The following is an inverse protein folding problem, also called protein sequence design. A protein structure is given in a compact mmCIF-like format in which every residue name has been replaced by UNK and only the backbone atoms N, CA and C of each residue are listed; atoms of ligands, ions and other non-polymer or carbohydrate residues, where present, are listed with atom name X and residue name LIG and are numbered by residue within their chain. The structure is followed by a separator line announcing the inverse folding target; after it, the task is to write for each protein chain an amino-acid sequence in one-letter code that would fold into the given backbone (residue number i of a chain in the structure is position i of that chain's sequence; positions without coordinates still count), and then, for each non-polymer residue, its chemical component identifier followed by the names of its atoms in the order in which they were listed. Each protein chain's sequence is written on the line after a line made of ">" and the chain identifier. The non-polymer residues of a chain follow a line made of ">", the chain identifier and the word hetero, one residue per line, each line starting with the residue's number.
data_IF_942587182344
#
_entry.id   IF_942587182344
#
_cell.length_a   1.000
_cell.length_b   1.000
_cell.length_c   1.000
_cell.angle_alpha   90.00
_cell.angle_beta   90.00
_cell.angle_gamma   90.00
#
_symmetry.space_group_name_H-M   'P 1'
#
loop_
_entity.id
_entity.type
_entity.pdbx_description
1 polymer ?
#
# COMPACT_ATOMS: atom_id res chain seq x y z
N UNK A 1 -14.43 -13.68 7.45
CA UNK A 1 -15.65 -13.96 6.62
C UNK A 1 -14.74 -12.87 5.36
N UNK A 2 -15.42 -13.08 4.24
CA UNK A 2 -15.12 -12.26 2.93
C UNK A 2 -16.47 -11.93 2.23
N UNK A 3 -16.28 -10.58 1.64
CA UNK A 3 -16.71 -10.24 0.69
C UNK A 3 -16.13 -10.43 -1.13
N UNK A 4 -17.63 -10.69 -1.87
CA UNK A 4 -17.35 -11.03 -3.16
C UNK A 4 -18.04 -9.70 -4.02
N UNK A 5 -17.65 -8.98 -4.68
CA UNK A 5 -17.67 -8.40 -5.48
C UNK A 5 -17.59 -8.33 -6.97
N UNK A 6 -18.14 -8.72 -8.33
CA UNK A 6 -18.28 -9.11 -9.59
C UNK A 6 -19.08 -8.27 -10.37
N UNK A 7 -18.84 -8.42 -11.82
CA UNK A 7 -19.13 -7.83 -12.71
C UNK A 7 -18.90 -8.15 -14.18
N UNK A 8 -19.22 -7.69 -15.37
CA UNK A 8 -18.51 -9.04 -16.38
C UNK A 8 -17.66 -9.16 -16.72
N UNK A 9 -16.92 -8.22 -16.32
CA UNK A 9 -15.10 -8.65 -16.58
C UNK A 9 -14.22 -9.37 -15.50
N UNK A 10 -14.62 -9.23 -14.00
CA UNK A 10 -14.10 -9.05 -12.74
C UNK A 10 -14.57 -9.83 -11.92
N UNK A 11 -13.93 -10.74 -10.61
CA UNK A 11 -14.30 -11.45 -9.74
C UNK A 11 -13.36 -10.82 -8.94
N UNK A 12 -13.63 -10.12 -7.63
CA UNK A 12 -12.86 -9.62 -6.31
C UNK A 12 -13.16 -10.24 -5.24
N UNK A 13 -12.64 -10.61 -4.46
CA UNK A 13 -12.55 -11.15 -3.32
C UNK A 13 -12.11 -10.18 -2.01
N UNK A 14 -12.64 -9.77 -0.93
CA UNK A 14 -12.10 -9.21 0.06
C UNK A 14 -12.38 -9.50 1.20
N UNK A 15 -11.12 -9.73 1.86
CA UNK A 15 -11.42 -10.19 3.34
C UNK A 15 -12.14 -8.76 4.81
N UNK A 16 -12.68 -9.31 5.98
CA UNK A 16 -12.90 -8.38 6.64
C UNK A 16 -11.91 -8.27 7.39
N UNK A 17 -11.01 -9.29 7.55
CA UNK A 17 -9.31 -8.94 8.31
C UNK A 17 -8.61 -8.11 7.48
N UNK A 18 -8.18 -6.93 7.44
CA UNK A 18 -7.80 -6.06 7.11
C UNK A 18 -8.29 -5.26 6.14
N UNK A 19 -9.78 -5.47 5.48
CA UNK A 19 -10.12 -4.98 4.63
C UNK A 19 -9.06 -5.51 3.30
N UNK A 20 -8.91 -6.69 3.22
CA UNK A 20 -7.11 -7.14 2.45
C UNK A 20 -8.10 -7.62 0.96
N UNK A 21 -7.72 -7.07 -0.23
CA UNK A 21 -7.80 -8.21 -1.09
C UNK A 21 -7.06 -9.14 -1.06
N UNK A 22 -8.39 -10.16 -1.50
CA UNK A 22 -7.73 -11.81 -1.32
C UNK A 22 -7.29 -12.21 -2.95
N UNK A 23 -8.20 -12.06 -3.66
CA UNK A 23 -8.02 -12.32 -5.65
C UNK A 23 -9.03 -11.27 -5.85
N UNK A 24 -8.40 -10.94 -7.36
CA UNK A 24 -9.30 -10.43 -8.93
C UNK A 24 -8.76 -11.37 -9.65
N UNK A 25 -9.65 -11.95 -10.32
CA UNK A 25 -10.01 -12.97 -11.14
C UNK A 25 -10.73 -12.17 -12.69
N UNK A 26 -10.35 -12.27 -13.67
CA UNK A 26 -10.78 -12.37 -14.96
C UNK A 26 -11.82 -13.14 -15.30
N UNK A 27 -12.82 -13.35 -16.68
CA UNK A 27 -14.05 -14.55 -16.42
C UNK A 27 -13.02 -15.62 -17.19
N UNK A 28 -11.72 -15.58 -17.60
CA UNK A 28 -11.20 -16.94 -18.19
C UNK A 28 -10.11 -17.17 -16.52
N UNK A 29 -10.36 -16.92 -15.54
CA UNK A 29 -9.99 -17.68 -14.09
C UNK A 29 -8.83 -16.95 -13.85
N UNK A 30 -8.07 -16.07 -14.90
CA UNK A 30 -6.43 -15.47 -14.76
C UNK A 30 -6.25 -14.93 -13.22
N UNK A 31 -5.70 -15.43 -12.23
CA UNK A 31 -5.58 -14.79 -10.70
C UNK A 31 -4.97 -13.81 -10.78
N UNK A 32 -4.87 -12.39 -10.62
CA UNK A 32 -3.91 -11.44 -10.40
C UNK A 32 -3.46 -11.15 -9.40
N UNK A 33 -3.86 -11.49 -8.58
CA UNK A 33 -3.09 -11.32 -6.73
C UNK A 33 -2.18 -12.99 -6.30
N UNK A 34 -1.55 -12.37 -5.71
CA UNK A 34 -0.89 -13.18 -5.04
C UNK A 34 -1.67 -13.93 -3.69
N UNK A 35 -0.95 -15.12 -4.14
CA UNK A 35 -2.22 -16.11 -3.15
C UNK A 35 -2.15 -16.37 -1.67
N UNK A 36 -0.68 -15.98 -1.54
CA UNK A 36 -0.02 -16.01 -0.12
C UNK A 36 0.86 -17.47 0.29
N UNK A 37 1.82 -17.99 0.65
CA UNK A 37 2.66 -18.64 1.19
C UNK A 37 3.14 -18.34 2.46
N UNK A 38 2.77 -19.83 3.45
CA UNK A 38 3.73 -19.24 4.39
C UNK A 38 4.88 -19.19 4.31
N UNK A 39 5.27 -20.21 3.97
CA UNK A 39 7.14 -20.05 3.29
C UNK A 39 7.41 -19.12 2.95
N UNK A 40 7.03 -18.14 1.92
CA UNK A 40 7.47 -17.26 1.28
C UNK A 40 7.03 -16.43 2.08
N UNK A 41 5.60 -15.61 1.64
CA UNK A 41 5.32 -14.63 2.46
C UNK A 41 3.66 -14.51 2.40
N UNK A 42 3.45 -14.85 3.89
CA UNK A 42 1.50 -15.07 4.05
C UNK A 42 0.20 -14.46 3.49
N UNK A 43 0.90 -12.86 3.36
CA UNK A 43 0.01 -11.72 3.00
C UNK A 43 -0.27 -11.88 1.77
N UNK A 44 -1.52 -11.13 1.52
CA UNK A 44 -1.67 -10.84 -0.19
C UNK A 44 -1.61 -9.59 -0.14
N UNK A 45 -2.30 -8.48 -0.17
CA UNK A 45 -2.43 -7.07 -0.28
C UNK A 45 -3.11 -6.53 1.27
N UNK A 46 -1.94 -6.38 2.15
CA UNK A 46 -2.45 -5.69 3.56
C UNK A 46 -2.59 -4.37 3.48
N UNK A 47 -3.67 -3.80 3.78
CA UNK A 47 -3.82 -2.10 4.14
C UNK A 47 -3.17 -2.04 5.35
N UNK A 48 -2.39 -0.75 4.91
CA UNK A 48 -1.55 -0.26 5.93
C UNK A 48 -1.95 1.02 6.61
N UNK A 49 -1.75 1.09 7.91
CA UNK A 49 -2.78 2.37 8.75
C UNK A 49 -2.49 1.92 10.62
N UNK A 50 -2.02 2.96 11.10
CA UNK A 50 -1.99 4.46 10.43
C UNK A 50 -0.21 4.75 10.98
N UNK A 51 0.49 3.67 10.12
CA UNK A 51 1.88 3.92 9.98
C UNK A 51 2.26 3.38 8.15
N UNK A 52 3.09 3.79 7.67
CA UNK A 52 3.73 3.13 6.68
C UNK A 52 5.10 2.77 7.07
N UNK A 53 5.44 1.60 6.61
CA UNK A 53 6.64 1.03 6.90
C UNK A 53 6.88 0.92 8.79
N UNK A 54 8.39 0.72 8.90
CA UNK A 54 8.97 0.39 10.30
C UNK A 54 9.09 1.80 11.11
N UNK A 55 8.67 1.44 12.17
CA UNK A 55 9.18 2.92 13.43
C UNK A 55 10.44 2.46 14.12
N UNK A 56 11.54 3.43 14.07
CA UNK A 56 12.43 2.63 15.19
C UNK A 56 12.28 2.35 16.39
N UNK A 57 12.69 1.02 16.93
CA UNK A 57 12.17 0.30 17.86
C UNK A 57 10.62 0.03 18.37
N UNK A 58 10.18 0.48 17.07
CA UNK A 58 8.20 -0.10 17.06
C UNK A 58 7.80 0.73 18.28
N UNK A 59 8.35 1.99 18.13
CA UNK A 59 8.12 2.62 19.11
C UNK A 59 8.30 4.20 18.04
N UNK A 60 7.19 5.49 19.48
CA UNK A 60 6.81 6.58 18.73
C UNK A 60 6.16 7.37 19.77
N UNK A 61 6.53 8.33 20.04
CA UNK A 61 6.58 9.25 21.48
C UNK A 61 5.49 10.26 21.02
N UNK A 62 4.07 10.65 21.97
CA UNK A 62 2.99 11.58 21.40
C UNK A 62 2.32 11.84 22.65
N UNK A 63 2.39 13.30 22.72
CA UNK A 63 1.54 13.99 24.47
C UNK A 63 2.58 13.14 25.40
N UNK A 64 3.80 13.27 25.63
CA UNK A 64 4.54 12.50 26.71
C UNK A 64 4.58 11.20 27.27
N UNK A 65 3.47 10.26 26.39
CA UNK A 65 3.74 9.17 26.16
C UNK A 65 4.35 8.22 25.25
N UNK A 66 4.96 7.36 25.73
CA UNK A 66 5.39 6.32 24.65
C UNK A 66 4.71 5.22 24.48
N UNK A 67 4.40 5.15 23.00
CA UNK A 67 3.56 4.31 22.34
C UNK A 67 4.56 2.99 21.64
N UNK A 68 3.95 1.57 21.84
CA UNK A 68 4.50 0.69 20.57
C UNK A 68 3.62 0.46 19.48
N UNK A 69 4.20 -0.25 18.49
CA UNK A 69 3.16 0.11 16.77
C UNK A 69 4.02 -1.20 15.98
N UNK A 70 3.71 -1.84 15.98
CA UNK A 70 4.35 -2.58 14.53
C UNK A 70 4.57 -2.14 13.35
N UNK A 71 5.34 -2.58 12.36
CA UNK A 71 5.15 -2.49 11.22
C UNK A 71 3.88 -1.94 10.27
N UNK A 72 4.07 -1.15 9.48
CA UNK A 72 2.49 -0.77 9.16
C UNK A 72 1.22 -0.61 9.77
N UNK A 73 1.76 -0.50 10.95
CA UNK A 73 0.00 -0.53 11.90
C UNK A 73 -0.47 -1.49 12.23
N UNK A 74 -1.50 -1.38 12.43
CA UNK A 74 -2.79 -2.60 13.37
C UNK A 74 -3.38 -3.03 12.15
N UNK A 75 -3.89 -2.06 10.90
CA UNK A 75 -5.31 -2.22 10.14
C UNK A 75 -5.17 -3.75 9.42
N UNK A 76 -4.25 -4.11 9.31
CA UNK A 76 -4.00 -5.50 8.19
C UNK A 76 -4.44 -7.10 8.87
N UNK A 77 -4.02 -6.47 10.45
CA UNK A 77 -4.67 -7.40 11.69
C UNK A 77 -6.06 -7.31 12.25
N UNK A 78 -6.93 -6.35 12.17
CA UNK A 78 -7.81 -6.07 12.17
C UNK A 78 -9.06 -6.33 11.62
N UNK A 79 -10.05 -6.59 12.23
CA UNK A 79 -11.45 -6.89 11.71
C UNK A 79 -11.96 -5.63 11.20
N UNK A 80 -12.58 -5.23 9.54
CA UNK A 80 -13.27 -4.30 9.51
C UNK A 80 -14.91 -4.57 9.74
N UNK A 81 -16.08 -3.68 10.04
CA UNK A 81 -16.74 -3.80 9.48
C UNK A 81 -16.83 -3.81 8.26
N UNK A 82 -17.89 -5.01 7.76
CA UNK A 82 -18.07 -5.01 5.80
C UNK A 82 -19.20 -4.82 5.71
N UNK A 83 -19.72 -3.78 4.74
CA UNK A 83 -21.33 -3.64 4.22
C UNK A 83 -20.58 -3.70 2.35
N UNK A 84 -21.77 -4.64 1.81
CA UNK A 84 -21.70 -4.95 0.59
C UNK A 84 -23.09 -4.01 -0.13
N UNK A 85 -22.07 -3.07 -0.93
CA UNK A 85 -22.81 -1.50 -1.01
C UNK A 85 -23.70 -2.36 -2.61
N UNK A 86 -23.35 -2.80 -3.28
CA UNK A 86 -23.84 -3.65 -3.96
C UNK A 86 -23.36 -4.64 -4.99
N UNK A 87 -23.45 -5.59 -6.36
CA UNK A 87 -22.95 -6.60 -6.73
C UNK A 87 -21.42 -5.97 -7.02
N UNK A 88 -20.92 -4.50 -7.50
CA UNK A 88 -19.74 -4.60 -7.65
C UNK A 88 -19.16 -3.16 -6.87
N UNK A 89 -19.56 -3.17 -5.30
CA UNK A 89 -19.10 -2.19 -4.44
C UNK A 89 -19.01 -2.83 -3.02
N UNK A 90 -17.95 -3.15 -2.53
CA UNK A 90 -18.01 -2.82 -0.89
C UNK A 90 -17.45 -2.20 -0.16
N UNK A 91 -17.87 -1.53 1.25
CA UNK A 91 -16.93 -0.65 2.12
C UNK A 91 -16.73 -1.60 3.72
N UNK A 92 -15.42 -0.98 3.96
CA UNK A 92 -14.75 -1.68 4.84
C UNK A 92 -14.51 -0.81 6.20
N UNK A 93 -14.93 -0.32 7.04
CA UNK A 93 -14.92 0.33 8.15
C UNK A 93 -14.21 -0.28 9.50
N UNK A 94 -13.30 0.56 9.89
CA UNK A 94 -12.36 0.28 11.26
C UNK A 94 -12.22 1.52 11.96
N UNK A 95 -12.70 1.61 13.23
CA UNK A 95 -12.76 2.58 14.16
C UNK A 95 -11.46 2.20 15.20
N UNK A 96 -11.70 2.81 15.95
CA UNK A 96 -11.13 2.84 17.42
C UNK A 96 -11.75 1.65 18.18
N UNK A 97 -11.11 1.29 19.37
CA UNK A 97 -11.14 0.26 20.53
C UNK A 97 -10.40 0.40 21.00
N UNK A 98 -10.45 -0.33 22.57
CA UNK A 98 -9.57 -0.20 23.60
C UNK A 98 -7.89 -1.14 22.99
N UNK A 99 -8.04 -1.74 22.08
CA UNK A 99 -6.76 -2.74 21.52
C UNK A 99 -5.99 -0.97 20.68
N UNK A 100 -6.63 -0.31 19.32
CA UNK A 100 -6.19 0.56 18.98
C UNK A 100 -5.81 1.50 19.90
N UNK A 101 -6.69 2.47 21.31
CA UNK A 101 -6.13 3.12 21.33
C UNK A 101 -5.05 3.24 22.72
N UNK A 102 -4.97 1.71 23.09
CA UNK A 102 -3.61 1.60 23.62
C UNK A 102 -2.32 1.77 22.69
N UNK A 103 -2.49 1.76 21.66
CA UNK A 103 -1.53 1.78 20.73
C UNK A 103 -1.39 2.99 19.84
N UNK A 104 -2.32 3.69 19.57
CA UNK A 104 -3.17 5.11 18.97
C UNK A 104 -4.15 5.32 19.47
N UNK A 105 -3.80 6.83 20.32
CA UNK A 105 -4.44 7.35 20.92
C UNK A 105 -5.51 8.55 20.31
N UNK A 106 -5.80 8.13 19.36
CA UNK A 106 -6.33 8.91 18.50
C UNK A 106 -7.91 8.29 17.95
N UNK A 107 -9.49 9.17 18.38
CA UNK A 107 -10.41 8.72 17.64
C UNK A 107 -10.59 8.47 16.23
N UNK A 108 -10.71 7.70 15.54
CA UNK A 108 -10.98 7.44 14.23
C UNK A 108 -11.80 6.87 13.34
N UNK A 109 -12.31 7.27 12.14
CA UNK A 109 -12.69 6.10 11.27
C UNK A 109 -11.64 5.93 10.30
N UNK A 110 -11.47 4.92 9.68
CA UNK A 110 -10.90 4.19 8.84
C UNK A 110 -11.73 3.52 7.58
N UNK A 111 -12.00 4.00 6.29
CA UNK A 111 -12.78 3.16 5.38
C UNK A 111 -11.86 2.90 4.21
N UNK A 112 -12.19 1.61 4.10
CA UNK A 112 -11.68 1.04 2.37
C UNK A 112 -12.64 0.95 1.47
N UNK A 113 -13.18 1.67 0.80
CA UNK A 113 -14.07 0.72 -0.25
C UNK A 113 -13.76 0.12 -1.58
N UNK A 114 -13.81 -0.23 -1.90
CA UNK A 114 -13.47 -1.21 -3.50
C UNK A 114 -14.80 -1.18 -3.86
N UNK A 115 -14.67 -1.09 -5.27
CA UNK A 115 -15.72 -0.58 -6.46
C UNK A 115 -14.81 -1.38 -7.93
N UNK A 116 -15.43 -2.14 -8.54
CA UNK A 116 -15.57 -2.70 -9.75
C UNK A 116 -15.98 -1.92 -10.58
N UNK A 117 -15.36 -1.23 -11.88
CA UNK A 117 -16.01 -0.16 -12.78
C UNK A 117 -15.38 -0.86 -14.14
N UNK A 118 -15.75 -1.44 -15.25
CA UNK A 118 -15.52 -1.77 -16.71
C UNK A 118 -14.81 -3.36 -16.06
N UNK A 119 -13.14 -3.10 -16.47
CA UNK A 119 -12.11 -3.88 -16.09
C UNK A 119 -10.78 -3.22 -15.24
N UNK A 120 -11.51 -2.36 -14.28
CA UNK A 120 -10.26 -1.65 -13.38
C UNK A 120 -11.40 -1.56 -12.17
N UNK A 121 -10.44 -2.03 -10.75
CA UNK A 121 -10.90 -1.81 -9.12
C UNK A 121 -10.33 -0.80 -8.86
N UNK A 122 -11.71 0.62 -8.21
CA UNK A 122 -10.95 1.28 -7.79
C UNK A 122 -11.26 1.41 -6.20
N UNK A 123 -10.15 1.77 -5.89
CA UNK A 123 -10.01 1.55 -4.06
C UNK A 123 -9.68 2.78 -3.62
N UNK A 124 -10.85 3.09 -2.64
CA UNK A 124 -10.73 4.98 -2.16
C UNK A 124 -10.84 4.58 -0.71
N UNK A 125 -9.62 4.85 0.24
CA UNK A 125 -9.43 5.31 1.43
C UNK A 125 -9.66 6.66 1.95
N UNK A 126 -10.52 6.69 3.15
CA UNK A 126 -10.79 7.71 3.88
C UNK A 126 -10.59 7.51 5.69
N UNK A 127 -9.35 9.07 5.63
CA UNK A 127 -9.40 8.22 6.94
C UNK A 127 -10.11 10.13 7.67
N UNK A 128 -11.33 9.46 8.43
CA UNK A 128 -11.49 10.46 9.47
C UNK A 128 -11.62 11.14 10.35
N UNK A 129 -10.81 11.76 11.10
CA UNK A 129 -10.74 12.44 12.54
C UNK A 129 -12.10 12.39 13.40
N UNK A 130 -11.60 11.60 14.34
CA UNK A 130 -13.73 11.42 15.24
C UNK A 130 -13.27 11.74 16.65
N UNK A 131 -12.02 12.65 16.61
CA UNK A 131 -11.57 13.11 17.86
C UNK A 131 -11.61 14.36 17.98
N UNK A 132 -11.76 15.59 19.42
CA UNK A 132 -11.46 16.66 19.24
C UNK A 132 -10.10 17.45 19.40
N UNK A 133 -9.11 16.84 18.91
CA UNK A 133 -7.62 16.92 18.95
C UNK A 133 -7.18 16.81 17.39
N UNK A 134 -5.98 16.91 16.99
CA UNK A 134 -5.78 17.10 16.12
C UNK A 134 -5.07 15.49 15.67
N UNK A 135 -5.45 14.68 14.23
CA UNK A 135 -5.05 13.42 14.35
C UNK A 135 -4.00 13.23 13.41
N UNK A 136 -3.03 12.08 13.89
CA UNK A 136 -1.61 11.96 12.95
C UNK A 136 -1.48 10.67 12.78
N UNK A 137 -1.18 10.35 11.00
CA UNK A 137 -1.46 9.35 10.61
C UNK A 137 -0.77 9.51 9.07
N UNK A 138 -0.51 7.89 8.57
CA UNK A 138 -0.49 7.70 7.13
C UNK A 138 -1.01 6.15 7.28
N UNK A 139 -1.54 6.03 5.52
CA UNK A 139 -1.69 4.98 5.10
C UNK A 139 -0.77 4.59 3.55
N UNK A 140 -1.54 3.31 3.41
CA UNK A 140 -1.07 3.13 1.81
C UNK A 140 -1.39 1.45 1.27
N UNK A 141 -1.18 1.02 0.85
CA UNK A 141 -1.72 -0.16 -0.03
C UNK A 141 -0.49 -0.74 -0.69
N UNK A 142 -0.71 -2.33 -0.80
CA UNK A 142 0.50 -3.09 -0.38
C UNK A 142 -0.30 -4.78 -1.40
N UNK A 143 -0.43 -4.11 -2.86
CA UNK A 143 -0.89 -5.14 -3.45
C UNK A 143 0.00 -6.12 -4.09
N UNK A 144 -0.04 -7.44 -3.51
CA UNK A 144 1.51 -8.05 -4.70
C UNK A 144 0.44 -8.67 -5.43
N UNK A 145 1.14 -8.70 -6.90
CA UNK A 145 0.68 -9.36 -8.04
C UNK A 145 1.37 -10.45 -8.75
N UNK A 146 0.62 -11.71 -9.66
CA UNK A 146 1.67 -12.98 -9.48
C UNK A 146 2.53 -12.36 -10.65
N UNK A 147 3.78 -12.95 -10.18
CA UNK A 147 4.61 -12.75 -11.27
C UNK A 147 5.13 -13.60 -11.52
N UNK A 148 5.17 -14.70 -12.00
CA UNK A 148 5.63 -16.05 -12.73
C UNK A 148 6.98 -15.64 -13.54
N UNK A 149 7.99 -16.39 -13.53
CA UNK A 149 9.07 -16.59 -14.02
C UNK A 149 9.54 -14.92 -14.33
N UNK A 150 9.63 -14.03 -13.07
CA UNK A 150 10.39 -13.16 -12.62
C UNK A 150 11.04 -12.28 -13.64
N UNK A 151 12.12 -12.72 -14.72
CA UNK A 151 12.53 -11.97 -15.71
C UNK A 151 11.99 -11.78 -16.57
N UNK A 152 10.55 -12.54 -17.12
CA UNK A 152 9.82 -11.92 -18.04
C UNK A 152 8.86 -11.14 -17.79
N UNK A 153 9.46 -10.27 -16.79
CA UNK A 153 8.55 -9.20 -16.43
C UNK A 153 8.90 -7.65 -16.47
N UNK A 154 8.41 -6.72 -16.49
CA UNK A 154 8.91 -5.40 -16.38
C UNK A 154 7.82 -4.30 -15.93
N UNK A 155 8.34 -3.36 -15.14
CA UNK A 155 6.94 -2.35 -14.78
C UNK A 155 7.63 -1.13 -16.29
N UNK A 156 6.54 -0.45 -16.66
CA UNK A 156 6.32 0.60 -17.57
C UNK A 156 6.04 1.46 -16.70
N UNK A 157 6.52 2.74 -16.72
CA UNK A 157 6.21 4.07 -16.10
C UNK A 157 5.30 4.80 -17.26
N UNK A 158 4.63 6.07 -17.08
CA UNK A 158 3.85 6.47 -17.56
C UNK A 158 5.07 7.62 -18.46
N UNK A 159 6.07 7.74 -18.07
CA UNK A 159 7.20 8.75 -18.86
C UNK A 159 8.44 8.14 -18.95
N UNK A 160 8.99 8.71 -19.47
CA UNK A 160 10.54 8.71 -19.52
C UNK A 160 11.35 9.35 -18.23
N UNK A 161 11.64 8.59 -16.98
CA UNK A 161 11.93 8.92 -15.74
C UNK A 161 13.40 9.07 -15.73
N UNK A 162 14.00 9.69 -14.50
CA UNK A 162 15.78 9.60 -14.15
C UNK A 162 14.82 9.11 -12.49
N UNK A 163 15.38 7.29 -12.49
CA UNK A 163 14.39 7.27 -11.17
C UNK A 163 15.65 6.83 -10.55
N UNK A 164 14.61 8.16 -9.09
CA UNK A 164 15.89 8.57 -7.94
C UNK A 164 14.87 7.51 -7.16
N UNK A 165 15.34 7.23 -6.14
CA UNK A 165 15.20 6.41 -4.70
C UNK A 165 15.80 6.93 -3.57
N UNK A 166 14.72 6.69 -2.59
CA UNK A 166 14.74 7.31 -0.85
C UNK A 166 16.11 6.33 -0.64
N UNK A 167 17.23 7.09 -0.34
CA UNK A 167 18.48 6.05 0.57
C UNK A 167 17.94 5.47 1.88
N UNK A 168 18.55 4.18 2.02
CA UNK A 168 17.94 3.40 3.26
C UNK A 168 19.05 3.43 3.92
N UNK A 169 19.13 3.97 5.41
CA UNK A 169 20.81 3.98 6.39
C UNK A 169 20.71 2.21 6.79
N UNK A 170 19.46 1.82 6.65
CA UNK A 170 19.41 -0.31 6.98
C UNK A 170 18.35 -0.76 6.28
N UNK A 171 17.79 -1.61 6.29
CA UNK A 171 16.68 -2.57 5.86
C UNK A 171 15.39 -1.86 6.67
N UNK A 172 14.89 -1.44 5.99
CA UNK A 172 13.21 -0.89 6.32
C UNK A 172 13.12 0.62 7.35
N UNK A 173 14.79 0.72 7.47
CA UNK A 173 15.04 2.73 7.82
C UNK A 173 15.55 3.61 6.36
N UNK A 174 15.33 4.81 6.41
CA UNK A 174 15.44 5.63 5.50
C UNK A 174 16.41 6.21 6.38
N UNK A 175 17.60 6.80 5.38
CA UNK A 175 18.74 7.89 5.50
C UNK A 175 18.30 9.04 4.68
N UNK A 176 18.88 10.12 4.99
CA UNK A 176 18.69 11.18 4.51
C UNK A 176 19.25 11.42 2.92
N UNK A 177 18.40 12.24 2.27
CA UNK A 177 18.37 12.12 0.66
C UNK A 177 18.18 11.01 -0.35
N UNK A 178 18.36 10.91 -1.68
CA UNK A 178 17.72 10.18 -2.54
C UNK A 178 19.59 10.10 -3.27
N UNK A 179 19.02 8.52 -3.95
CA UNK A 179 20.23 8.89 -5.36
C UNK A 179 19.66 8.25 -6.49
N UNK A 180 20.27 8.97 -7.32
CA UNK A 180 20.32 8.21 -9.09
C UNK A 180 20.34 6.69 -9.07
N UNK A 181 19.04 6.02 -9.26
CA UNK A 181 19.12 4.33 -9.24
C UNK A 181 19.40 3.90 -10.55
N UNK A 182 18.62 5.09 -11.64
CA UNK A 182 18.98 4.44 -13.37
C UNK A 182 18.28 6.25 -13.74
N UNK A 183 18.70 6.28 -14.88
CA UNK A 183 18.76 7.22 -15.77
C UNK A 183 18.03 6.90 -17.33
N UNK A 184 16.64 7.94 -17.38
CA UNK A 184 16.36 7.93 -18.61
C UNK A 184 15.58 6.62 -18.90
N UNK A 185 14.58 5.92 -17.77
CA UNK A 185 14.15 4.89 -17.75
C UNK A 185 12.66 4.89 -18.26
N UNK A 186 11.79 4.34 -19.19
CA UNK A 186 10.77 3.86 -19.53
C UNK A 186 10.18 3.05 -19.07
N UNK A 187 10.64 2.03 -19.19
CA UNK A 187 10.58 0.53 -18.61
C UNK A 187 11.73 -0.38 -18.36
N UNK A 188 11.53 -0.83 -16.77
CA UNK A 188 12.38 -1.69 -15.77
C UNK A 188 11.63 -2.78 -16.03
N UNK A 189 12.85 -3.79 -16.72
CA UNK A 189 13.16 -5.24 -16.35
C UNK A 189 13.08 -5.49 -15.02
N UNK A 190 12.48 -6.21 -14.64
CA UNK A 190 12.58 -7.16 -13.21
C UNK A 190 13.57 -8.14 -13.33
N UNK A 191 14.21 -7.93 -12.06
CA UNK A 191 15.31 -8.94 -11.27
C UNK A 191 15.37 -8.90 -9.60
N UNK A 192 15.67 -9.88 -9.19
CA UNK A 192 15.46 -9.74 -7.74
C UNK A 192 16.95 -8.96 -7.31
N UNK A 193 18.11 -8.53 -7.96
CA UNK A 193 19.04 -7.58 -7.48
C UNK A 193 18.55 -6.72 -7.73
N UNK A 194 17.58 -6.31 -8.18
CA UNK A 194 16.98 -5.18 -7.91
C UNK A 194 16.55 -4.71 -6.29
N UNK A 195 16.16 -5.77 -5.53
CA UNK A 195 15.47 -5.74 -4.06
C UNK A 195 16.26 -6.19 -2.97
N UNK A 196 17.53 -6.17 -3.31
CA UNK A 196 18.89 -6.52 -2.18
C UNK A 196 18.85 -6.16 -1.33
N UNK A 197 18.45 -4.64 -1.27
CA UNK A 197 18.73 -3.53 0.18
C UNK A 197 17.33 -3.32 0.74
N UNK A 198 15.84 -4.23 0.16
CA UNK A 198 14.52 -3.71 0.15
C UNK A 198 14.06 -3.11 -0.29
N UNK A 199 12.96 -2.53 -0.56
CA UNK A 199 11.78 -2.23 -1.93
C UNK A 199 12.51 -1.02 -1.93
N UNK A 200 12.15 -0.55 -2.85
CA UNK A 200 12.56 0.67 -3.75
C UNK A 200 11.48 1.67 -3.44
N UNK A 201 11.94 2.76 -2.42
CA UNK A 201 11.32 3.69 -2.38
C UNK A 201 11.12 5.37 -3.43
N UNK A 202 10.80 4.78 -4.51
CA UNK A 202 10.92 6.48 -5.92
C UNK A 202 9.99 7.76 -5.18
N UNK A 203 11.54 8.52 -5.52
CA UNK A 203 11.68 9.88 -5.28
C UNK A 203 11.29 10.71 -6.23
N UNK A 204 10.06 11.74 -6.29
CA UNK A 204 10.05 12.70 -7.14
C UNK A 204 9.42 11.94 -8.61
N UNK A 205 8.73 11.15 -8.53
CA UNK A 205 8.33 10.17 -10.01
C UNK A 205 7.40 11.82 -10.48
N UNK A 206 7.83 11.54 -11.86
CA UNK A 206 6.82 12.71 -12.92
C UNK A 206 5.10 11.29 -13.21
N UNK A 207 5.60 10.03 -13.37
CA UNK A 207 4.89 9.55 -13.46
C UNK A 207 3.45 9.03 -12.51
N UNK A 208 2.45 9.10 -12.98
CA UNK A 208 1.38 8.88 -12.03
C UNK A 208 0.52 7.18 -12.48
N UNK A 209 1.06 6.68 -12.91
CA UNK A 209 0.59 5.70 -13.48
C UNK A 209 2.10 4.31 -13.55
N UNK A 210 1.55 3.00 -13.41
CA UNK A 210 2.67 2.21 -14.06
C UNK A 210 2.03 1.03 -14.75
N UNK A 211 2.36 0.52 -15.44
CA UNK A 211 2.14 -0.50 -16.01
C UNK A 211 3.04 -1.85 -16.22
N UNK A 212 2.59 -2.93 -15.26
CA UNK A 212 3.12 -4.08 -15.22
C UNK A 212 3.11 -4.99 -15.96
N UNK A 213 4.22 -5.79 -17.33
CA UNK A 213 3.79 -6.15 -18.28
C UNK A 213 4.91 -7.86 -18.40
N UNK A 214 4.16 -8.56 -19.06
CA UNK A 214 4.92 -9.74 -19.34
C UNK A 214 5.51 -10.01 -20.63
N UNK A 215 6.03 -10.15 -21.44
CA UNK A 215 7.13 -10.32 -22.23
C UNK A 215 6.37 -8.83 -23.15
N UNK A 216 6.71 -7.55 -22.80
CA UNK A 216 5.66 -6.66 -23.42
C UNK A 216 4.49 -6.38 -23.69
N UNK A 217 3.82 -6.93 -22.85
CA UNK A 217 2.09 -7.18 -22.97
C UNK A 217 1.85 -6.50 -21.30
N UNK A 218 0.51 -5.50 -21.44
CA UNK A 218 0.04 -5.11 -20.35
C UNK A 218 -0.71 -6.33 -19.38
N UNK A 219 -0.66 -6.56 -18.35
CA UNK A 219 -1.10 -7.21 -17.41
C UNK A 219 -1.67 -6.59 -16.01
N UNK A 220 -1.58 -5.46 -15.84
CA UNK A 220 -1.68 -4.66 -14.74
C UNK A 220 -1.64 -3.61 -14.90
N UNK A 221 -2.40 -2.44 -15.05
CA UNK A 221 -1.74 -1.02 -15.00
C UNK A 221 -2.26 -0.62 -12.95
N UNK A 222 -1.27 0.55 -12.25
CA UNK A 222 -1.59 1.05 -11.37
C UNK A 222 -1.44 2.61 -11.23
N UNK A 223 -2.65 2.90 -11.40
CA UNK A 223 -3.03 4.68 -10.81
C UNK A 223 -2.56 4.85 -9.75
N UNK A 224 -1.66 6.05 -9.24
CA UNK A 224 -1.86 6.45 -8.19
C UNK A 224 -1.30 7.92 -7.95
N UNK A 225 -2.10 8.64 -8.44
CA UNK A 225 -2.14 10.13 -8.29
C UNK A 225 -2.76 10.66 -7.14
N UNK A 226 -3.45 9.77 -6.23
CA UNK A 226 -3.90 10.33 -4.87
C UNK A 226 -2.68 9.67 -3.63
N UNK A 227 -1.48 9.58 -4.35
CA UNK A 227 -0.46 9.03 -3.32
C UNK A 227 0.96 10.01 -3.49
N UNK A 228 1.93 10.16 -2.78
CA UNK A 228 2.90 10.59 -2.20
C UNK A 228 4.00 9.66 -3.14
N UNK A 229 4.17 8.28 -2.61
CA UNK A 229 4.89 7.78 -2.65
C UNK A 229 4.68 6.43 -3.47
N UNK A 230 5.51 5.79 -4.49
CA UNK A 230 5.02 4.94 -5.18
C UNK A 230 6.99 3.45 -4.54
N UNK A 231 6.15 2.26 -3.91
CA UNK A 231 7.08 1.85 -3.93
C UNK A 231 7.12 0.39 -4.69
N UNK A 232 8.25 -0.34 -4.90
CA UNK A 232 8.33 -1.54 -5.48
C UNK A 232 9.07 -2.42 -4.80
N UNK A 233 8.30 -3.46 -4.44
CA UNK A 233 9.02 -4.91 -3.53
C UNK A 233 8.91 -6.19 -3.75
N UNK A 234 9.75 -7.30 -3.78
CA UNK A 234 9.32 -8.94 -3.72
C UNK A 234 10.89 -9.27 -2.37
N UNK A 235 10.24 -10.30 -2.46
CA UNK A 235 11.05 -11.14 -2.08
C UNK A 235 12.64 -11.79 -2.95
N UNK A 236 13.47 -12.73 -2.91
CA UNK A 236 14.64 -13.14 -3.44
C UNK A 236 13.52 -14.59 -3.82
N UNK A 237 13.62 -14.68 -4.85
CA UNK A 237 12.54 -16.00 -5.42
C UNK A 237 11.15 -16.10 -5.21
N UNK A 238 10.55 -15.27 -4.62
CA UNK A 238 8.82 -15.04 -4.64
C UNK A 238 8.61 -14.32 -6.31
N UNK A 239 7.26 -15.27 -6.39
CA UNK A 239 6.46 -15.28 -7.67
C UNK A 239 5.55 -14.14 -7.77
N UNK A 240 5.68 -13.17 -7.18
CA UNK A 240 5.12 -11.53 -6.45
C UNK A 240 6.01 -10.97 -6.97
N UNK A 241 5.29 -9.89 -7.06
CA UNK A 241 5.81 -8.09 -6.96
C UNK A 241 4.44 -7.45 -6.66
N UNK A 242 5.15 -6.79 -5.36
CA UNK A 242 4.45 -5.91 -4.79
C UNK A 242 4.51 -4.05 -5.32
N UNK A 243 3.34 -3.75 -5.94
CA UNK A 243 3.80 -2.10 -6.37
C UNK A 243 2.46 -1.46 -5.56
N UNK A 244 3.09 -0.32 -4.50
CA UNK A 244 2.85 0.11 -3.00
C UNK A 244 2.82 1.30 -3.38
N UNK A 245 1.48 1.99 -3.74
CA UNK A 245 0.94 3.57 -3.44
C UNK A 245 1.07 4.01 -1.73
N UNK A 246 1.48 4.81 -1.33
CA UNK A 246 1.64 5.25 -0.05
C UNK A 246 1.52 6.46 0.08
N UNK A 247 0.62 6.80 1.32
CA UNK A 247 0.50 8.40 2.05
C UNK A 247 1.38 8.25 3.36
N UNK A 248 2.81 8.25 3.05
CA UNK A 248 3.47 8.11 4.16
C UNK A 248 4.95 7.20 4.23
N UNK A 249 6.07 6.97 5.10
CA UNK A 249 7.12 6.53 4.75
C UNK A 249 7.65 5.63 6.19
N UNK A 250 8.65 4.79 6.13
CA UNK A 250 9.14 4.59 7.29
C UNK A 250 9.80 5.64 7.96
N UNK A 251 10.36 4.96 9.01
CA UNK A 251 11.22 6.35 9.78
C UNK A 251 12.49 6.14 9.35
N UNK A 252 12.84 7.60 9.17
CA UNK A 252 14.26 7.91 8.95
C UNK A 252 15.27 6.98 10.46
N UNK A 253 16.62 6.42 10.40
CA UNK A 253 17.24 6.36 11.36
C UNK A 253 17.52 6.69 12.42
N UNK A 254 17.25 8.60 12.31
CA UNK A 254 18.07 9.13 12.99
C UNK A 254 16.47 10.06 13.53
N UNK A 255 15.50 9.68 13.46
CA UNK A 255 13.91 10.68 13.60
C UNK A 255 14.16 10.22 15.76
N UNK A 256 13.49 11.53 15.88
CA UNK A 256 13.37 11.22 17.38
C UNK A 256 12.49 10.82 18.08
N UNK A 257 11.80 10.17 17.37
CA UNK A 257 10.76 9.37 17.81
C UNK A 257 9.36 9.88 18.02
N UNK A 258 9.26 11.44 18.17
CA UNK A 258 8.17 12.89 18.28
C UNK A 258 7.49 12.52 16.72
N UNK A 259 5.59 11.55 17.04
CA UNK A 259 4.67 11.51 16.05
C UNK A 259 4.19 12.48 15.35
N UNK A 260 4.37 13.28 15.66
CA UNK A 260 3.67 14.43 15.22
C UNK A 260 4.87 15.53 13.92
N UNK A 261 6.01 14.92 14.09
CA UNK A 261 7.14 15.32 13.61
C UNK A 261 7.67 14.22 12.34
N UNK A 262 7.11 13.21 12.64
CA UNK A 262 7.19 11.96 11.58
C UNK A 262 7.39 12.43 9.87
N UNK A 263 8.36 11.90 9.20
CA UNK A 263 8.31 12.55 8.10
C UNK A 263 7.54 11.64 7.48
N UNK A 264 6.32 12.42 5.81
CA UNK A 264 5.66 11.42 5.80
C UNK A 264 4.35 11.49 6.81
N UNK A 265 4.18 11.89 7.74
CA UNK A 265 2.77 11.47 8.67
C UNK A 265 2.05 12.82 8.49
N UNK A 266 0.55 12.91 8.10
CA UNK A 266 -0.39 13.50 7.82
C UNK A 266 -0.93 13.89 8.91
N UNK A 267 -1.29 15.57 8.78
CA UNK A 267 -2.23 15.90 9.73
C UNK A 267 -3.40 16.06 9.45
N UNK A 268 -4.53 15.71 10.52
CA UNK A 268 -5.56 16.11 10.11
C UNK A 268 -6.39 16.24 11.17
N UNK A 269 -7.39 18.20 10.95
CA UNK A 269 -7.97 18.78 12.34
C UNK A 269 -8.99 17.63 12.80
N UNK A 270 -9.41 17.93 14.20
CA UNK A 270 -10.72 17.40 14.52
C UNK A 270 -11.75 17.48 13.42
N UNK A 271 -12.81 16.58 13.26
CA UNK A 271 -14.40 16.50 12.51
C UNK A 271 -13.55 16.28 10.90
N UNK A 272 -12.32 16.63 10.70
CA UNK A 272 -12.07 16.85 9.16
C UNK A 272 -11.52 15.48 8.56
N UNK A 273 -12.23 15.15 7.51
CA UNK A 273 -11.58 13.83 6.57
C UNK A 273 -10.71 14.03 5.20
N UNK A 274 -9.93 13.27 5.40
CA UNK A 274 -9.19 12.71 3.87
C UNK A 274 -9.29 11.64 3.49
N UNK A 275 -9.41 11.55 2.05
CA UNK A 275 -9.53 10.65 1.00
C UNK A 275 -8.50 10.63 0.17
N UNK A 276 -8.47 9.39 -0.19
CA UNK A 276 -7.27 8.77 -1.83
C UNK A 276 -7.84 8.14 -2.28
N UNK A 277 -7.30 7.99 -3.54
CA UNK A 277 -7.96 7.04 -4.76
C UNK A 277 -7.18 6.60 -5.54
N UNK A 278 -7.02 5.00 -5.13
CA UNK A 278 -5.99 4.32 -6.77
C UNK A 278 -6.86 3.59 -7.64
N UNK A 279 -6.32 3.60 -8.84
CA UNK A 279 -7.12 2.52 -9.83
C UNK A 279 -6.04 1.39 -10.28
N UNK A 280 -6.62 0.46 -10.01
CA UNK A 280 -6.26 -1.18 -10.73
C UNK A 280 -6.65 -1.57 -11.96
N UNK A 281 -6.34 -1.34 -13.22
CA UNK A 281 -6.71 -1.63 -14.46
C UNK A 281 -5.94 -3.23 -14.60
N UNK A 282 -6.92 -4.06 -15.07
CA UNK A 282 -6.67 -5.48 -15.51
C UNK A 282 -6.80 -5.90 -16.98
N UNK A 283 -5.56 -5.88 -17.85
CA UNK A 283 -5.16 -6.28 -18.82
C UNK A 283 -5.95 -7.93 -19.26
N UNK A 284 -6.16 -8.02 -20.50
CA UNK A 284 -5.69 -9.77 -20.69
C UNK A 284 -4.92 -9.94 -21.23
#
# INVERSE_FOLDING_TARGET
>A
MSIVIENEFLRAEIKERGAELSSVKNRGGYEYIWQGDEKIWAKQCPVLFPVCGRLVNKKYRYGGNTYEMNSHGFASASVFRAERLSETAALFTLTENEETLAQYPFCFVFSVKYELVGRELVVEYAVKNADDKDLYFSFGAHEAYNVRDFDRWSVEFERQEDLYVKKQASPGYLGEGRELFRAGVKELPLNYELFLNDALIFDGLRSRFVTLKREGRPVVMVDFHGFDELLLWTKAGAPYLCIEPWNGLPDYADTDGEFTRKKGIRKLAAGETFSSVHRIGFCE
#
